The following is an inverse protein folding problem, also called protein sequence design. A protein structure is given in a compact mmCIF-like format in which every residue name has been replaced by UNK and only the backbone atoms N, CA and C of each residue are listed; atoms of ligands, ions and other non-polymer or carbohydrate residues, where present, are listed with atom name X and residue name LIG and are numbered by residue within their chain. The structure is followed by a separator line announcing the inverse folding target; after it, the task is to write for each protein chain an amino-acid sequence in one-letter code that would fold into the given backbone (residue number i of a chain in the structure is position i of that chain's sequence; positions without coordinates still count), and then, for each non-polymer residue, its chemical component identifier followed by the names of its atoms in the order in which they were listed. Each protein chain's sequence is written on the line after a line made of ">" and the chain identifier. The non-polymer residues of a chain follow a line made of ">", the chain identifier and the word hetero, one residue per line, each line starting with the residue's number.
data_IF_227887787795
#
_entry.id   IF_227887787795
#
_cell.length_a   1.000
_cell.length_b   1.000
_cell.length_c   1.000
_cell.angle_alpha   90.00
_cell.angle_beta   90.00
_cell.angle_gamma   90.00
#
_symmetry.space_group_name_H-M   'P 1'
#
loop_
_entity.id
_entity.type
_entity.pdbx_description
1 polymer ?
#
# COMPACT_ATOMS: atom_id res chain seq x y z
N UNK A 1 2.45 47.58 49.61
CA UNK A 1 2.17 48.42 48.76
C UNK A 1 1.66 48.23 47.60
N UNK A 2 0.38 49.42 47.83
CA UNK A 2 -0.49 49.33 46.26
C UNK A 2 -0.85 48.74 45.39
N UNK A 3 -1.50 48.31 44.01
CA UNK A 3 -2.70 49.09 44.25
C UNK A 3 -3.67 48.12 44.05
N UNK A 4 -4.99 48.16 44.59
CA UNK A 4 -6.19 48.48 43.08
C UNK A 4 -6.16 48.78 42.41
N UNK A 5 -7.23 48.84 41.45
CA UNK A 5 -9.08 48.67 41.48
C UNK A 5 -10.12 47.97 41.62
N UNK A 6 -11.18 47.96 42.35
CA UNK A 6 -12.28 47.64 41.71
C UNK A 6 -12.96 48.06 40.66
N UNK A 7 -13.79 46.96 39.93
CA UNK A 7 -14.55 47.13 38.90
C UNK A 7 -16.21 46.99 39.24
N UNK A 8 -16.76 47.86 39.56
CA UNK A 8 -18.65 47.40 39.81
C UNK A 8 -19.49 47.42 38.55
N UNK A 9 -19.94 46.32 38.47
CA UNK A 9 -21.15 46.33 37.96
C UNK A 9 -22.08 45.46 39.18
N UNK A 10 -23.00 46.36 39.17
CA UNK A 10 -24.06 45.94 40.69
C UNK A 10 -25.45 45.48 39.72
N UNK A 11 -25.88 44.11 40.39
CA UNK A 11 -27.93 43.84 40.50
C UNK A 11 -28.20 43.00 38.97
N UNK A 12 -28.59 42.16 39.21
CA UNK A 12 -30.07 41.90 39.16
C UNK A 12 -30.22 40.60 39.65
N UNK A 13 -30.79 40.38 40.63
CA UNK A 13 -31.67 38.80 41.16
C UNK A 13 -32.93 38.88 40.71
N UNK A 14 -33.40 37.78 40.21
CA UNK A 14 -34.34 37.32 40.34
C UNK A 14 -34.76 35.84 40.37
N UNK A 15 -35.16 35.38 41.68
CA UNK A 15 -35.55 34.36 41.80
C UNK A 15 -36.92 34.75 41.29
N UNK A 16 -37.04 33.34 40.74
CA UNK A 16 -38.67 32.65 40.78
C UNK A 16 -38.65 31.16 41.12
N UNK A 17 -39.48 31.08 42.19
CA UNK A 17 -39.81 30.18 43.01
C UNK A 17 -40.85 29.64 42.34
N UNK A 18 -41.42 28.51 42.01
CA UNK A 18 -42.99 28.29 41.50
C UNK A 18 -42.44 26.43 41.79
N UNK A 19 -43.39 26.22 42.70
CA UNK A 19 -43.22 24.66 42.99
C UNK A 19 -44.23 23.76 42.56
N UNK A 20 -44.57 23.00 41.91
CA UNK A 20 -45.61 21.81 41.50
C UNK A 20 -44.99 20.79 41.16
N UNK A 21 -45.72 19.58 41.96
CA UNK A 21 -45.34 17.93 41.60
C UNK A 21 -45.84 17.31 40.80
N UNK A 22 -45.23 16.08 40.01
CA UNK A 22 -45.85 14.96 39.55
C UNK A 22 -46.46 14.96 38.34
N UNK A 23 -45.29 14.05 36.76
CA UNK A 23 -45.75 13.64 36.23
C UNK A 23 -45.03 12.75 35.46
N UNK A 24 -45.28 11.90 34.56
CA UNK A 24 -44.29 10.68 33.96
C UNK A 24 -45.25 10.39 32.81
N UNK A 25 -44.16 9.42 31.89
CA UNK A 25 -43.36 8.10 32.46
C UNK A 25 -41.80 8.31 31.34
N UNK A 26 -41.43 8.11 30.39
CA UNK A 26 -40.01 8.25 29.72
C UNK A 26 -39.71 8.64 28.77
N UNK A 27 -38.66 8.75 28.57
CA UNK A 27 -37.65 8.62 26.90
C UNK A 27 -35.85 8.34 27.06
N UNK A 28 -35.32 7.05 27.38
CA UNK A 28 -33.87 7.05 26.80
C UNK A 28 -33.71 6.84 25.28
N UNK A 29 -33.63 8.60 25.02
CA UNK A 29 -32.98 8.35 23.80
C UNK A 29 -32.22 9.63 23.14
N UNK A 30 -31.16 9.44 24.03
CA UNK A 30 -30.34 10.87 23.36
C UNK A 30 -28.66 10.46 23.23
N UNK A 31 -28.39 9.43 24.26
CA UNK A 31 -26.80 9.27 23.59
C UNK A 31 -26.59 7.97 22.61
N UNK A 32 -27.56 7.49 22.10
CA UNK A 32 -27.08 6.64 20.72
C UNK A 32 -27.28 7.18 19.15
N UNK A 33 -27.81 8.45 19.16
CA UNK A 33 -27.57 8.88 18.19
C UNK A 33 -26.40 9.67 17.70
N UNK A 34 -25.99 9.90 18.45
CA UNK A 34 -24.44 11.10 18.58
C UNK A 34 -23.35 10.49 18.59
N UNK A 35 -23.49 8.88 18.74
CA UNK A 35 -22.07 7.59 18.61
C UNK A 35 -22.63 7.15 17.56
N UNK A 36 -23.62 7.16 16.84
CA UNK A 36 -24.56 6.41 15.29
C UNK A 36 -23.45 7.32 14.67
N UNK A 37 -24.15 8.74 14.35
CA UNK A 37 -23.57 9.61 13.51
C UNK A 37 -22.03 9.76 13.43
N UNK A 38 -21.25 9.68 14.88
CA UNK A 38 -19.78 10.04 14.83
C UNK A 38 -19.33 8.50 14.49
N UNK A 39 -19.65 7.23 14.80
CA UNK A 39 -19.34 5.98 14.29
C UNK A 39 -19.44 5.72 12.80
N UNK A 40 -20.59 6.58 11.97
CA UNK A 40 -20.69 6.38 10.87
C UNK A 40 -19.72 7.61 9.68
N UNK A 41 -19.08 7.99 10.90
CA UNK A 41 -18.26 9.28 10.28
C UNK A 41 -16.96 8.43 9.87
N UNK A 42 -16.46 7.37 11.27
CA UNK A 42 -15.57 7.28 11.60
C UNK A 42 -15.34 6.04 10.30
N UNK A 43 -16.30 5.45 10.49
CA UNK A 43 -16.29 4.10 9.36
C UNK A 43 -16.39 4.86 7.75
N UNK A 44 -16.69 5.54 7.61
CA UNK A 44 -16.50 6.27 5.86
C UNK A 44 -14.95 6.94 5.89
N UNK A 45 -14.62 7.28 6.97
CA UNK A 45 -13.09 7.93 7.33
C UNK A 45 -12.40 6.52 6.84
N UNK A 46 -12.43 5.63 7.09
CA UNK A 46 -11.84 4.53 6.91
C UNK A 46 -12.02 2.78 5.60
N UNK A 47 -13.01 4.01 4.87
CA UNK A 47 -13.58 3.06 3.54
C UNK A 47 -12.48 3.54 1.96
N UNK A 48 -11.76 4.62 2.05
CA UNK A 48 -11.15 5.21 0.72
C UNK A 48 -9.55 4.72 0.63
N UNK A 49 -9.07 4.27 1.72
CA UNK A 49 -7.17 4.42 2.17
C UNK A 49 -6.97 2.98 2.22
N UNK A 50 -7.10 2.03 2.79
CA UNK A 50 -7.02 0.62 2.91
C UNK A 50 -6.97 -0.22 1.59
N UNK A 51 -6.58 -0.08 1.17
CA UNK A 51 -6.29 -1.50 -0.04
C UNK A 51 -5.62 -2.31 1.33
N UNK A 52 -6.43 -3.60 1.19
CA UNK A 52 -6.26 -4.30 1.65
C UNK A 52 -5.61 -5.51 0.88
N UNK A 53 -4.35 -5.43 1.08
CA UNK A 53 -4.06 -6.31 -0.10
C UNK A 53 -3.30 -7.77 1.04
N UNK A 54 -3.57 -9.30 0.02
CA UNK A 54 -3.04 -10.24 0.86
C UNK A 54 -1.48 -9.93 1.63
N UNK A 55 -1.33 -10.07 2.44
CA UNK A 55 -0.51 -9.84 3.49
C UNK A 55 0.92 -9.92 2.87
N UNK A 56 1.39 -11.17 1.64
CA UNK A 56 2.44 -11.63 0.74
C UNK A 56 2.91 -10.72 0.27
N UNK A 57 1.47 -9.75 -0.35
CA UNK A 57 2.00 -8.51 -1.31
C UNK A 57 2.57 -7.47 -1.06
N UNK A 58 2.02 -7.19 0.75
CA UNK A 58 2.53 -6.03 1.35
C UNK A 58 4.21 -6.97 1.89
N UNK A 59 4.13 -7.86 2.48
CA UNK A 59 5.61 -7.56 2.01
C UNK A 59 6.87 -8.01 1.34
N UNK A 60 6.32 -8.60 0.13
CA UNK A 60 7.30 -8.44 -1.28
C UNK A 60 6.87 -6.72 -1.33
N UNK A 61 6.42 -5.97 -1.01
CA UNK A 61 6.17 -4.36 -1.58
C UNK A 61 7.17 -3.84 -0.50
N UNK A 62 6.84 -3.73 0.60
CA UNK A 62 7.91 -3.53 1.70
C UNK A 62 9.17 -3.42 1.67
N UNK A 63 9.47 -5.14 1.24
CA UNK A 63 10.86 -5.80 0.75
C UNK A 63 11.24 -4.86 -0.59
N UNK A 64 10.48 -4.69 -1.46
CA UNK A 64 10.73 -4.15 -2.62
C UNK A 64 11.02 -2.76 -2.59
N UNK A 65 10.48 -2.01 -2.09
CA UNK A 65 10.78 -0.23 -2.25
C UNK A 65 11.86 -0.13 -0.61
N UNK A 66 12.06 -1.12 0.06
CA UNK A 66 13.48 -0.84 0.60
C UNK A 66 15.00 -1.02 0.42
N UNK A 67 14.91 -1.48 -1.04
CA UNK A 67 15.97 -2.20 -1.56
C UNK A 67 16.09 -0.94 -2.84
N UNK A 68 15.31 0.48 -2.86
CA UNK A 68 15.30 1.58 -3.91
C UNK A 68 16.78 1.78 -3.58
N UNK A 69 17.01 2.20 -4.69
CA UNK A 69 18.77 2.75 -5.25
C UNK A 69 19.88 1.79 -5.17
N UNK A 70 19.69 0.47 -4.57
CA UNK A 70 20.73 0.03 -4.85
C UNK A 70 20.96 -0.37 -6.37
N UNK A 71 22.25 -0.53 -6.78
CA UNK A 71 23.30 -0.87 -7.98
C UNK A 71 22.75 -1.61 -8.68
N UNK A 72 22.64 -1.61 -10.35
CA UNK A 72 22.31 -2.52 -11.08
C UNK A 72 23.85 -3.38 -11.47
N UNK A 73 23.27 -4.40 -11.26
CA UNK A 73 24.74 -5.08 -11.84
C UNK A 73 24.29 -6.43 -12.24
N UNK A 74 24.53 -6.83 -13.49
CA UNK A 74 24.48 -7.74 -14.40
C UNK A 74 24.62 -8.73 -13.83
N UNK A 75 23.57 -10.26 -13.77
CA UNK A 75 23.85 -11.39 -13.10
C UNK A 75 23.72 -11.01 -11.28
N UNK A 76 23.66 -9.46 -10.91
CA UNK A 76 23.48 -9.57 -9.57
C UNK A 76 22.42 -9.84 -9.09
N UNK A 77 22.34 -10.70 -7.44
CA UNK A 77 21.73 -11.00 -6.51
C UNK A 77 21.26 -10.69 -5.59
N UNK A 78 22.32 -9.95 -4.67
CA UNK A 78 22.49 -9.75 -3.58
C UNK A 78 22.26 -7.96 -3.51
N UNK A 79 22.21 -7.11 -2.30
CA UNK A 79 22.04 -6.27 -1.90
C UNK A 79 23.56 -5.25 -1.93
N UNK A 80 24.56 -5.92 -1.46
CA UNK A 80 25.76 -6.00 -1.85
C UNK A 80 26.75 -5.30 -3.37
N UNK A 81 26.25 -6.56 -3.76
CA UNK A 81 26.94 -6.67 -5.40
C UNK A 81 25.98 -5.92 -6.49
N UNK A 82 24.82 -5.75 -5.70
CA UNK A 82 23.55 -5.09 -6.81
C UNK A 82 22.64 -6.03 -7.34
N UNK A 83 21.41 -5.57 -8.49
CA UNK A 83 20.63 -6.62 -9.12
C UNK A 83 21.00 -6.70 -10.21
N UNK A 84 20.56 -7.65 -10.93
CA UNK A 84 20.00 -7.28 -12.22
C UNK A 84 18.10 -7.67 -12.11
N UNK A 85 17.39 -7.28 -13.18
CA UNK A 85 15.99 -7.57 -13.00
C UNK A 85 15.53 -8.42 -12.13
N UNK A 86 16.07 -9.74 -12.89
CA UNK A 86 15.23 -10.85 -12.04
C UNK A 86 16.19 -11.46 -10.97
N UNK A 87 17.59 -10.99 -10.67
CA UNK A 87 18.05 -11.15 -9.29
C UNK A 87 17.32 -10.49 -8.25
N UNK A 88 17.30 -9.12 -8.55
CA UNK A 88 16.08 -8.17 -7.89
C UNK A 88 14.70 -8.74 -7.17
N UNK A 89 13.91 -9.44 -8.07
CA UNK A 89 13.28 -9.79 -8.00
C UNK A 89 12.79 -11.16 -7.62
N UNK A 90 13.93 -12.04 -7.54
CA UNK A 90 14.51 -13.07 -6.76
C UNK A 90 14.90 -13.19 -5.13
N UNK A 91 15.74 -11.83 -5.28
CA UNK A 91 15.79 -11.54 -3.73
C UNK A 91 14.65 -11.50 -3.12
N UNK A 92 13.58 -10.18 -3.92
CA UNK A 92 12.16 -9.72 -2.84
C UNK A 92 11.49 -11.33 -2.27
N UNK A 93 11.18 -11.72 -3.04
CA UNK A 93 10.47 -12.91 -3.09
C UNK A 93 10.95 -14.12 -2.22
N UNK A 94 12.12 -14.33 -1.80
CA UNK A 94 13.17 -14.92 -0.73
C UNK A 94 12.93 -14.45 0.24
N UNK A 95 13.12 -13.15 0.53
CA UNK A 95 13.15 -12.75 1.86
C UNK A 95 11.45 -12.49 2.40
N UNK A 96 10.87 -11.88 1.55
CA UNK A 96 9.14 -11.88 2.00
C UNK A 96 8.30 -12.81 1.92
N UNK A 97 8.88 -14.10 1.40
CA UNK A 97 8.11 -15.33 1.42
C UNK A 97 8.55 -16.39 1.43
N UNK A 98 9.83 -16.31 1.30
CA UNK A 98 10.86 -17.77 1.55
C UNK A 98 10.58 -18.27 0.02
N UNK A 99 10.27 -17.70 -0.89
CA UNK A 99 10.04 -18.27 -2.60
C UNK A 99 11.64 -18.67 -2.88
N UNK A 100 11.94 -19.59 -3.10
CA UNK A 100 13.43 -19.36 -4.17
C UNK A 100 12.44 -19.51 -5.81
N UNK A 101 12.94 -18.36 -6.72
CA UNK A 101 12.32 -18.05 -7.94
C UNK A 101 13.55 -18.72 -8.76
N UNK A 102 13.43 -18.87 -9.73
CA UNK A 102 14.62 -19.16 -10.69
C UNK A 102 15.27 -17.90 -11.29
N UNK A 103 16.84 -18.28 -11.60
CA UNK A 103 16.95 -17.40 -12.12
C UNK A 103 16.66 -16.86 -13.99
N UNK A 104 16.75 -15.51 -14.07
CA UNK A 104 16.33 -14.69 -15.26
C UNK A 104 14.84 -14.77 -15.86
N UNK A 105 14.34 -13.32 -16.01
CA UNK A 105 12.85 -13.04 -16.21
C UNK A 105 12.08 -13.94 -16.88
N UNK A 106 12.77 -14.58 -18.37
CA UNK A 106 11.83 -15.40 -19.35
C UNK A 106 11.70 -16.93 -18.10
N UNK A 107 11.92 -17.18 -17.24
CA UNK A 107 11.98 -18.48 -15.94
C UNK A 107 10.69 -18.22 -15.51
N UNK A 108 11.30 -16.95 -14.73
CA UNK A 108 10.39 -16.50 -13.93
C UNK A 108 8.65 -15.94 -14.28
N UNK A 109 8.95 -15.75 -15.83
CA UNK A 109 7.43 -15.57 -16.55
C UNK A 109 6.64 -16.85 -16.77
N UNK A 110 7.36 -17.98 -16.39
CA UNK A 110 6.34 -19.31 -16.78
C UNK A 110 5.99 -20.14 -15.26
N UNK A 111 6.23 -18.83 -14.26
CA UNK A 111 5.34 -19.50 -12.94
C UNK A 111 4.32 -18.92 -12.47
N UNK A 112 3.28 -19.30 -11.84
CA UNK A 112 2.18 -18.56 -11.45
C UNK A 112 1.12 -18.78 -12.27
N UNK A 113 -0.16 -17.57 -11.81
CA UNK A 113 -1.04 -17.45 -12.76
C UNK A 113 -0.94 -15.97 -13.69
N UNK A 114 -1.44 -16.45 -15.15
CA UNK A 114 -0.90 -14.94 -16.38
C UNK A 114 -2.20 -14.32 -15.75
N UNK A 115 -2.10 -12.60 -15.43
CA UNK A 115 -2.68 -12.01 -15.64
C UNK A 115 -2.93 -11.16 -16.43
N UNK A 116 -4.05 -10.63 -16.58
CA UNK A 116 -4.24 -9.66 -17.74
C UNK A 116 -3.41 -8.24 -17.32
N UNK A 117 -3.35 -7.40 -18.24
CA UNK A 117 -2.83 -5.87 -17.90
C UNK A 117 -4.50 -4.88 -16.83
N UNK A 118 -5.44 -5.18 -17.05
CA UNK A 118 -6.40 -4.61 -16.39
C UNK A 118 -6.87 -5.05 -14.73
N UNK A 119 -6.20 -6.85 -14.44
CA UNK A 119 -6.79 -7.55 -13.16
C UNK A 119 -5.06 -7.28 -12.51
N UNK A 120 -4.51 -6.29 -13.12
CA UNK A 120 -2.73 -6.02 -11.98
C UNK A 120 -2.99 -5.42 -10.85
N UNK A 121 -2.76 -6.42 -9.83
CA UNK A 121 -2.88 -6.80 -8.47
C UNK A 121 -1.25 -6.10 -8.13
N UNK A 122 -1.20 -4.96 -6.58
CA UNK A 122 0.34 -5.03 -6.17
C UNK A 122 1.09 -6.28 -5.82
N UNK A 123 2.16 -6.53 -6.16
CA UNK A 123 2.62 -7.73 -5.85
C UNK A 123 2.75 -8.54 -6.93
N UNK A 124 2.11 -8.33 -8.15
CA UNK A 124 2.14 -9.20 -9.55
C UNK A 124 3.53 -9.03 -9.99
N UNK A 125 3.81 -9.84 -10.65
CA UNK A 125 5.29 -9.98 -11.81
C UNK A 125 4.99 -9.04 -12.91
N UNK A 126 5.51 -8.27 -13.43
CA UNK A 126 4.98 -7.35 -14.67
C UNK A 126 5.97 -7.33 -15.69
N UNK A 127 6.14 -7.93 -17.40
CA UNK A 127 7.14 -8.30 -18.15
C UNK A 127 6.82 -7.22 -19.19
N UNK A 128 8.11 -7.68 -19.70
CA UNK A 128 8.81 -6.45 -20.70
C UNK A 128 9.61 -6.71 -22.00
N UNK A 129 9.12 -6.62 -22.89
CA UNK A 129 10.51 -6.78 -23.98
C UNK A 129 11.76 -5.58 -24.28
N UNK A 130 12.61 -5.29 -23.32
CA UNK A 130 14.04 -4.62 -23.26
C UNK A 130 14.93 -5.01 -24.22
N UNK A 131 15.32 -6.39 -24.55
CA UNK A 131 16.04 -6.67 -25.51
C UNK A 131 15.79 -7.64 -26.24
N UNK A 132 14.62 -6.84 -27.15
CA UNK A 132 14.25 -7.46 -28.48
C UNK A 132 13.80 -9.25 -28.28
N UNK A 133 13.43 -9.73 -27.01
CA UNK A 133 13.23 -11.14 -26.93
C UNK A 133 12.21 -10.92 -25.76
N UNK A 134 10.99 -12.13 -25.51
CA UNK A 134 9.67 -11.91 -24.98
C UNK A 134 10.67 -12.21 -23.60
N UNK A 135 9.54 -10.99 -22.67
CA UNK A 135 10.11 -11.69 -21.09
C UNK A 135 11.93 -11.36 -20.87
N UNK A 136 12.29 -10.20 -21.16
CA UNK A 136 13.68 -10.09 -21.32
C UNK A 136 13.82 -9.05 -19.93
N UNK A 137 12.24 -8.15 -19.45
CA UNK A 137 12.89 -7.65 -18.65
C UNK A 137 11.47 -8.09 -17.12
N UNK A 138 11.79 -8.09 -16.44
CA UNK A 138 10.81 -8.46 -14.86
C UNK A 138 10.83 -6.89 -13.92
N UNK A 139 9.61 -6.67 -13.49
CA UNK A 139 9.65 -5.79 -11.97
C UNK A 139 8.25 -6.30 -11.39
N UNK A 140 8.50 -5.51 -10.46
CA UNK A 140 6.96 -5.85 -9.54
C UNK A 140 6.51 -4.75 -9.35
N UNK A 141 4.92 -4.95 -9.63
CA UNK A 141 3.82 -4.23 -9.71
C UNK A 141 3.77 -3.65 -8.12
N UNK A 142 3.63 -2.13 -8.04
CA UNK A 142 3.16 -1.47 -7.14
C UNK A 142 2.08 -0.65 -6.69
N UNK A 143 0.97 -1.07 -8.24
CA UNK A 143 -0.20 -0.24 -8.07
C UNK A 143 -0.40 0.74 -8.47
N UNK A 144 -1.13 1.52 -9.11
CA UNK A 144 -1.54 2.79 -9.76
C UNK A 144 -0.52 2.89 -11.48
N UNK A 145 -0.57 1.76 -11.99
CA UNK A 145 0.48 1.77 -13.11
C UNK A 145 1.92 1.84 -12.88
N UNK A 146 2.45 1.25 -11.90
CA UNK A 146 3.66 1.88 -10.90
C UNK A 146 4.15 0.22 -11.21
N UNK A 147 5.68 0.11 -11.20
CA UNK A 147 6.44 -1.32 -11.13
C UNK A 147 7.51 -0.68 -10.65
N UNK A 148 8.49 -1.85 -9.63
CA UNK A 148 9.91 -1.68 -9.07
C UNK A 148 9.93 -2.75 -10.01
N UNK A 149 11.63 -2.03 -10.13
CA UNK A 149 12.94 -2.97 -11.02
C UNK A 149 14.13 -2.74 -10.47
N UNK A 150 15.26 -3.22 -11.23
CA UNK A 150 16.45 -2.88 -11.33
C UNK A 150 16.90 -2.94 -12.92
N UNK A 151 16.74 -1.52 -13.23
CA UNK A 151 16.66 -1.53 -15.30
C UNK A 151 17.90 -1.81 -15.78
N UNK A 152 18.90 -1.23 -15.47
CA UNK A 152 20.39 -1.43 -16.23
C UNK A 152 21.39 -0.96 -15.68
N UNK A 153 22.91 -0.72 -16.62
CA UNK A 153 23.68 -0.62 -15.68
C UNK A 153 23.92 0.99 -15.84
N UNK A 154 24.50 1.57 -14.64
CA UNK A 154 24.16 3.12 -14.61
C UNK A 154 23.61 3.77 -13.87
N UNK A 155 22.66 2.87 -13.77
CA UNK A 155 20.98 3.00 -12.44
C UNK A 155 21.09 2.31 -11.55
N UNK A 156 20.00 2.18 -11.22
CA UNK A 156 19.60 1.25 -9.56
C UNK A 156 18.42 0.77 -9.57
N UNK A 157 17.71 -0.09 -8.43
CA UNK A 157 16.47 -0.14 -8.33
C UNK A 157 15.59 1.38 -8.06
N UNK A 158 14.93 1.17 -9.17
CA UNK A 158 13.46 2.67 -8.97
C UNK A 158 12.42 1.82 -9.26
N UNK A 159 11.57 2.95 -9.18
CA UNK A 159 9.69 2.78 -9.22
C UNK A 159 9.77 3.39 -11.08
N UNK A 160 9.61 3.12 -11.65
CA UNK A 160 9.01 3.56 -12.94
C UNK A 160 7.29 3.48 -13.45
N UNK A 161 7.11 4.10 -14.43
CA UNK A 161 5.51 4.18 -14.85
C UNK A 161 5.41 3.52 -16.47
N UNK A 162 4.56 2.45 -16.08
CA UNK A 162 4.07 1.72 -17.31
C UNK A 162 3.29 2.04 -17.87
N UNK A 163 3.26 3.60 -18.12
CA UNK A 163 2.15 4.00 -18.95
C UNK A 163 3.50 5.16 -20.26
N UNK A 164 4.15 5.32 -19.73
CA UNK A 164 5.07 6.21 -20.10
C UNK A 164 5.45 5.04 -21.53
N UNK A 165 5.63 5.90 -23.02
CA UNK A 165 6.03 5.90 -23.71
C UNK A 165 6.84 4.52 -24.27
N UNK A 166 8.31 4.32 -23.02
CA UNK A 166 9.20 3.22 -23.30
C UNK A 166 8.76 2.28 -22.96
N UNK A 167 8.08 2.18 -21.85
CA UNK A 167 7.21 0.63 -21.01
C UNK A 167 5.89 0.09 -21.63
N UNK A 168 5.35 1.35 -21.54
CA UNK A 168 3.68 0.49 -22.49
C UNK A 168 4.12 -0.19 -23.35
N UNK A 169 5.21 0.28 -24.84
CA UNK A 169 4.98 -0.17 -25.81
C UNK A 169 5.95 -1.59 -25.68
N UNK A 170 6.49 -1.81 -24.51
CA UNK A 170 7.24 -2.87 -24.32
C UNK A 170 6.40 -4.13 -23.44
N UNK A 171 5.80 -3.76 -22.55
CA UNK A 171 4.94 -4.83 -22.14
C UNK A 171 4.22 -5.67 -22.72
N UNK A 172 4.26 -7.25 -22.03
CA UNK A 172 4.09 -8.46 -22.82
C UNK A 172 4.01 -9.36 -21.88
N UNK A 173 3.56 -8.97 -20.64
CA UNK A 173 3.24 -10.11 -20.03
C UNK A 173 2.81 -9.45 -18.33
N UNK A 174 2.22 -10.17 -17.86
CA UNK A 174 1.81 -10.27 -15.86
C UNK A 174 1.78 -11.97 -15.29
N UNK A 175 2.20 -12.00 -14.28
CA UNK A 175 2.03 -13.44 -13.79
C UNK A 175 1.68 -13.54 -12.03
N UNK A 176 0.89 -13.67 -11.45
CA UNK A 176 0.92 -13.65 -9.79
C UNK A 176 1.38 -14.74 -9.57
N UNK A 177 2.35 -14.51 -8.51
CA UNK A 177 2.55 -16.02 -7.73
C UNK A 177 1.84 -16.02 -7.22
N UNK A 178 1.46 -17.40 -6.63
CA UNK A 178 0.28 -17.47 -5.75
C UNK A 178 1.63 -18.41 -4.70
N UNK A 179 1.16 -18.67 -3.88
CA UNK A 179 2.01 -19.75 -2.69
C UNK A 179 1.33 -20.72 -2.69
N UNK A 180 1.71 -21.76 -3.10
CA UNK A 180 1.43 -23.36 -2.86
C UNK A 180 0.83 -23.35 -1.15
N UNK A 181 0.15 -23.47 -1.04
CA UNK A 181 -0.78 -24.10 -0.04
C UNK A 181 -0.64 -25.46 0.31
N UNK A 182 0.54 -25.77 0.56
CA UNK A 182 0.93 -27.29 0.82
C UNK A 182 0.18 -27.44 1.75
N UNK A 183 -1.10 -28.24 1.53
CA UNK A 183 -1.83 -28.78 1.80
C UNK A 183 -0.96 -30.06 2.61
N UNK A 184 -1.18 -30.61 3.84
CA UNK A 184 -0.33 -31.34 4.76
C UNK A 184 -0.07 -32.44 4.03
#
# INVERSE_FOLDING_TARGET
>A
MSKLTYAHYLICIALALVSASCAATPNGLSNAYTTDLAQAAAEKNHAEDSQDWPDRAREVLVNALSLTGIAYKYGGSTPETGFDCSGFVRYVYQQATSLTLPHGAKAISQLGKTVSKSELQPGDLVFFNTLKSAFSHVGIYVGNNRFIHSPSSGGGVRVDDMQSSYWNKRFNGAQRIESEQKKD
#
